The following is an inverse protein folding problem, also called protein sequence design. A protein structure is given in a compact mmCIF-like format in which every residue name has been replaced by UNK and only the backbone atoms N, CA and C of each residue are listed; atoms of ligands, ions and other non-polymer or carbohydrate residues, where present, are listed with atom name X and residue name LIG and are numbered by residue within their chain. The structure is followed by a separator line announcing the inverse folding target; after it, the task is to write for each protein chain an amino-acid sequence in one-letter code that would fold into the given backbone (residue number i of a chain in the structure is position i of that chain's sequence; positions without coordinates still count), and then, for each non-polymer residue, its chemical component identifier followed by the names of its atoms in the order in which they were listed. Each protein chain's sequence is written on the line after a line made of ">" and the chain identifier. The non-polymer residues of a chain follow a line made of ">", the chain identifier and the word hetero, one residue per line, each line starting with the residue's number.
data_IF_280283949829
#
_entry.id   IF_280283949829
#
_cell.length_a   1.000
_cell.length_b   1.000
_cell.length_c   1.000
_cell.angle_alpha   90.00
_cell.angle_beta   90.00
_cell.angle_gamma   90.00
#
_symmetry.space_group_name_H-M   'P 1'
#
loop_
_entity.id
_entity.type
_entity.pdbx_description
1 polymer ?
#
# COMPACT_ATOMS: atom_id res chain seq x y z
N UNK A 1 17.24 -5.25 -12.18
CA UNK A 1 16.61 -6.00 -12.40
C UNK A 1 15.93 -5.63 -13.73
N UNK A 2 15.50 -7.47 -14.36
CA UNK A 2 15.08 -7.01 -16.03
C UNK A 2 13.90 -8.04 -15.72
N UNK A 3 12.97 -7.83 -16.92
CA UNK A 3 12.14 -8.69 -16.85
C UNK A 3 12.08 -9.23 -17.90
N UNK A 4 11.24 -11.10 -17.64
CA UNK A 4 11.74 -11.79 -18.64
C UNK A 4 11.21 -11.89 -19.87
N UNK A 5 12.20 -12.24 -20.88
CA UNK A 5 11.51 -11.92 -22.38
C UNK A 5 12.40 -10.65 -22.85
N UNK A 6 13.47 -10.00 -21.68
CA UNK A 6 13.23 -8.73 -22.42
C UNK A 6 15.05 -8.96 -23.15
N UNK A 7 15.09 -8.58 -24.35
CA UNK A 7 16.65 -8.27 -24.73
C UNK A 7 17.62 -8.47 -24.55
N UNK A 8 18.43 -8.82 -23.85
CA UNK A 8 19.92 -8.37 -23.18
C UNK A 8 20.92 -7.90 -24.39
N UNK A 9 21.02 -8.50 -25.15
CA UNK A 9 22.16 -7.74 -26.10
C UNK A 9 21.77 -6.15 -26.67
N UNK A 10 20.33 -6.11 -26.37
CA UNK A 10 20.54 -4.63 -26.89
C UNK A 10 20.73 -3.69 -25.70
N UNK A 11 21.09 -4.44 -24.37
CA UNK A 11 21.13 -3.41 -23.08
C UNK A 11 22.16 -3.19 -22.96
N UNK A 12 23.37 -1.98 -23.12
CA UNK A 12 24.68 -1.70 -22.63
C UNK A 12 24.54 -1.57 -20.66
N UNK A 13 24.83 -2.71 -20.65
CA UNK A 13 24.84 -3.51 -19.18
C UNK A 13 26.78 -3.29 -19.10
N UNK A 14 27.28 -2.65 -18.17
CA UNK A 14 28.82 -2.80 -17.70
C UNK A 14 28.89 -4.26 -17.65
N UNK A 15 29.97 -4.27 -17.32
CA UNK A 15 31.28 -5.44 -16.51
C UNK A 15 30.59 -5.43 -15.41
N UNK A 16 30.66 -6.24 -14.45
CA UNK A 16 30.48 -6.46 -13.47
C UNK A 16 29.22 -6.30 -12.36
N UNK A 17 28.17 -6.10 -13.37
CA UNK A 17 26.69 -6.07 -12.40
C UNK A 17 25.99 -7.50 -12.66
N UNK A 18 25.38 -7.67 -11.68
CA UNK A 18 24.66 -9.14 -11.55
C UNK A 18 23.34 -8.48 -12.25
N UNK A 19 22.97 -9.17 -12.77
CA UNK A 19 21.74 -9.02 -13.65
C UNK A 19 20.22 -9.95 -13.02
N UNK A 20 19.57 -9.50 -12.45
CA UNK A 20 18.22 -10.47 -11.75
C UNK A 20 16.84 -10.49 -12.91
N UNK A 21 17.02 -11.85 -13.47
CA UNK A 21 15.73 -12.03 -14.33
C UNK A 21 14.04 -11.74 -13.24
N UNK A 22 13.19 -11.20 -13.49
CA UNK A 22 12.06 -11.29 -12.78
C UNK A 22 10.57 -11.11 -13.78
N UNK A 23 9.48 -12.43 -13.93
CA UNK A 23 8.37 -12.50 -14.48
C UNK A 23 7.59 -11.02 -14.28
N UNK A 24 7.81 -10.25 -13.37
CA UNK A 24 7.46 -8.66 -12.48
C UNK A 24 8.25 -7.87 -11.88
N UNK A 25 8.63 -7.07 -12.97
CA UNK A 25 9.78 -6.28 -11.90
C UNK A 25 9.11 -5.07 -10.92
N UNK A 26 8.18 -4.81 -11.07
CA UNK A 26 7.58 -4.49 -10.35
C UNK A 26 7.71 -5.40 -8.82
N UNK A 27 6.98 -6.14 -8.85
CA UNK A 27 6.73 -7.32 -7.59
C UNK A 27 8.34 -7.68 -7.33
N UNK A 28 9.30 -8.05 -7.89
CA UNK A 28 10.46 -8.16 -7.64
C UNK A 28 11.12 -6.77 -6.73
N UNK A 29 10.95 -5.80 -7.36
CA UNK A 29 11.11 -4.30 -6.33
C UNK A 29 10.79 -4.42 -5.27
N UNK A 30 9.17 -4.64 -4.94
CA UNK A 30 8.63 -4.24 -3.76
C UNK A 30 9.44 -5.64 -2.83
N UNK A 31 9.43 -7.20 -3.23
CA UNK A 31 10.28 -7.83 -2.56
C UNK A 31 12.02 -7.84 -1.92
N UNK A 32 12.76 -6.73 -3.13
CA UNK A 32 13.84 -6.60 -3.25
C UNK A 32 13.96 -5.99 -1.91
N UNK A 33 12.53 -4.22 -1.80
CA UNK A 33 12.79 -3.19 -1.05
C UNK A 33 12.54 -3.61 0.27
N UNK A 34 11.71 -4.76 0.46
CA UNK A 34 11.05 -5.14 1.44
C UNK A 34 12.07 -5.70 2.48
N UNK A 35 13.00 -6.53 1.87
CA UNK A 35 14.34 -6.94 2.07
C UNK A 35 15.08 -6.58 2.14
N UNK A 36 15.49 -5.36 1.86
CA UNK A 36 16.51 -4.08 2.50
C UNK A 36 16.62 -3.94 3.34
N UNK A 37 15.44 -2.87 3.91
CA UNK A 37 14.62 -2.73 5.23
C UNK A 37 14.60 -3.59 6.15
N UNK A 38 14.97 -5.02 6.09
CA UNK A 38 14.69 -5.88 6.67
C UNK A 38 12.90 -6.31 7.19
N UNK A 39 12.42 -5.95 6.36
CA UNK A 39 10.72 -5.92 6.35
C UNK A 39 10.10 -5.21 7.82
N UNK A 40 10.18 -3.91 7.37
CA UNK A 40 9.97 -2.89 8.05
C UNK A 40 8.85 -3.00 9.10
N UNK A 41 7.59 -3.36 8.12
CA UNK A 41 5.76 -3.24 8.18
C UNK A 41 5.91 -4.34 9.56
N UNK A 42 6.47 -5.71 9.48
CA UNK A 42 6.45 -6.33 10.78
C UNK A 42 6.85 -5.77 12.50
N UNK A 43 7.59 -4.73 12.96
CA UNK A 43 8.18 -4.07 13.78
C UNK A 43 7.35 -2.76 13.84
N UNK A 44 5.92 -2.76 12.93
CA UNK A 44 5.14 -1.79 13.05
C UNK A 44 3.56 -1.95 13.33
N UNK A 45 2.94 -1.27 13.60
CA UNK A 45 1.47 -1.74 13.72
C UNK A 45 0.83 -1.42 12.15
N UNK A 46 0.30 -1.41 10.94
CA UNK A 46 0.53 -1.29 10.00
C UNK A 46 -1.26 -1.50 9.61
N UNK A 47 -2.08 0.11 9.34
CA UNK A 47 -3.51 0.27 9.18
C UNK A 47 -3.40 0.55 8.07
N UNK A 48 -4.46 -0.34 6.82
CA UNK A 48 -4.33 0.51 6.05
C UNK A 48 -6.06 0.95 5.73
N UNK A 49 -6.59 1.59 4.62
CA UNK A 49 -7.16 2.25 4.22
C UNK A 49 -7.38 2.11 2.75
N UNK A 50 -8.67 1.58 2.23
CA UNK A 50 -8.74 1.57 0.38
C UNK A 50 -10.59 2.12 0.57
N UNK A 51 -10.57 2.14 -0.86
CA UNK A 51 -12.18 2.58 -0.75
C UNK A 51 -12.11 3.37 -2.30
N UNK A 52 -13.21 3.75 -2.57
CA UNK A 52 -13.31 4.91 -3.52
C UNK A 52 -13.26 6.41 -2.94
N UNK A 53 -13.68 6.79 -2.00
CA UNK A 53 -13.72 8.10 -1.62
C UNK A 53 -13.98 7.76 -0.26
N UNK A 54 -13.16 8.83 0.68
CA UNK A 54 -13.43 9.09 2.48
C UNK A 54 -11.81 8.38 2.73
N UNK A 55 -11.13 7.77 1.89
CA UNK A 55 -9.85 7.25 2.53
C UNK A 55 -9.30 8.49 3.50
N UNK A 56 -8.88 9.32 2.78
CA UNK A 56 -8.10 10.72 3.36
C UNK A 56 -8.24 10.61 4.75
N UNK A 57 -10.24 11.23 4.67
CA UNK A 57 -10.69 11.63 5.80
C UNK A 57 -10.53 10.53 6.84
N UNK A 58 -10.65 9.23 6.84
CA UNK A 58 -10.67 8.19 7.64
C UNK A 58 -9.09 7.66 8.37
N UNK A 59 -7.83 8.11 7.35
CA UNK A 59 -6.52 7.59 7.79
C UNK A 59 -6.33 9.11 8.61
N UNK A 60 -6.77 10.28 8.51
CA UNK A 60 -6.95 11.44 9.54
C UNK A 60 -7.95 11.38 10.54
N UNK A 61 -8.59 10.43 11.15
CA UNK A 61 -9.51 10.45 11.59
C UNK A 61 -8.55 9.05 12.61
N UNK A 62 -8.34 8.74 12.25
CA UNK A 62 -7.82 7.21 12.95
C UNK A 62 -6.53 7.73 13.70
N UNK A 63 -5.43 8.41 12.76
CA UNK A 63 -4.30 9.07 13.32
C UNK A 63 -4.58 10.02 14.43
N UNK A 64 -5.75 10.40 14.61
CA UNK A 64 -6.01 11.70 15.38
C UNK A 64 -6.33 10.77 16.70
N UNK A 65 -6.99 9.75 16.75
CA UNK A 65 -7.26 8.66 17.65
C UNK A 65 -6.52 8.28 18.07
N UNK A 66 -5.98 7.39 17.76
CA UNK A 66 -4.60 6.72 17.94
C UNK A 66 -3.78 8.14 18.63
N UNK A 67 -3.28 9.50 18.06
CA UNK A 67 -1.91 10.27 19.25
C UNK A 67 -2.83 10.64 20.13
N UNK A 68 -4.49 10.76 19.93
CA UNK A 68 -5.28 11.10 21.65
C UNK A 68 -5.17 10.24 22.50
N UNK A 69 -5.00 8.81 21.78
CA UNK A 69 -4.19 7.80 22.81
C UNK A 69 -3.26 7.91 23.42
N UNK A 70 -2.25 8.86 22.94
CA UNK A 70 -0.56 8.69 23.47
C UNK A 70 0.50 8.13 22.96
N UNK A 71 -0.39 7.42 21.18
CA UNK A 71 0.21 6.78 20.49
C UNK A 71 1.24 7.88 19.22
N UNK A 72 2.42 6.96 19.24
CA UNK A 72 3.22 7.46 18.22
C UNK A 72 3.02 6.80 16.79
N UNK A 73 2.70 8.08 16.03
CA UNK A 73 1.69 7.71 14.57
C UNK A 73 2.59 8.13 13.47
N UNK A 74 2.75 7.50 12.66
CA UNK A 74 3.04 8.52 11.05
C UNK A 74 1.85 7.59 10.27
N UNK A 75 1.70 8.54 9.52
CA UNK A 75 0.36 8.79 8.29
C UNK A 75 0.84 9.00 6.47
N UNK A 76 0.40 7.96 5.83
CA UNK A 76 0.85 7.86 4.29
C UNK A 76 -0.48 8.18 3.44
N UNK A 77 -0.77 9.37 2.68
CA UNK A 77 -1.12 9.12 2.18
C UNK A 77 -1.59 10.39 1.14
N UNK A 78 -2.63 10.73 0.41
CA UNK A 78 -2.88 11.68 -0.73
C UNK A 78 -2.06 13.05 -0.21
N UNK A 79 -2.48 13.67 0.87
CA UNK A 79 -1.97 15.12 1.14
C UNK A 79 -0.74 15.16 1.56
N UNK A 80 -0.28 14.56 2.37
CA UNK A 80 1.02 14.70 3.09
C UNK A 80 1.47 13.17 3.51
N UNK A 81 2.65 12.77 3.97
CA UNK A 81 3.26 11.78 4.95
C UNK A 81 3.86 12.47 6.07
N UNK A 82 3.80 11.93 7.39
CA UNK A 82 3.83 12.75 8.51
C UNK A 82 4.16 11.74 9.65
N UNK A 83 5.23 11.86 10.01
CA UNK A 83 5.96 11.05 11.41
C UNK A 83 5.36 11.62 12.25
N UNK A 84 5.05 11.31 13.34
CA UNK A 84 4.71 11.41 15.02
C UNK A 84 4.33 12.61 15.00
N UNK A 85 3.27 12.83 14.47
CA UNK A 85 2.65 14.50 14.46
C UNK A 85 3.66 15.69 13.03
N UNK A 86 4.94 15.20 13.07
CA UNK A 86 5.77 16.48 11.97
C UNK A 86 5.34 15.98 10.45
N UNK A 87 4.76 17.20 10.04
CA UNK A 87 5.25 16.93 8.31
C UNK A 87 6.25 16.65 8.05
N UNK A 88 6.42 15.23 7.29
CA UNK A 88 7.52 14.92 6.72
C UNK A 88 7.82 15.76 5.66
N UNK A 89 7.11 15.48 4.59
CA UNK A 89 6.76 16.17 2.94
C UNK A 89 5.43 15.77 2.27
N UNK A 90 5.10 16.78 1.44
CA UNK A 90 4.28 16.83 0.58
C UNK A 90 4.12 15.28 -0.03
N UNK A 91 3.10 14.90 -0.49
CA UNK A 91 2.61 13.46 -1.42
C UNK A 91 2.85 13.68 -2.81
N UNK A 92 3.21 13.42 -3.87
CA UNK A 92 3.73 13.25 -5.01
C UNK A 92 2.20 11.99 -5.88
N UNK A 93 1.68 11.13 -4.17
CA UNK A 93 0.95 10.05 -5.01
C UNK A 93 0.75 9.36 -3.79
N UNK A 94 -0.91 9.58 -3.96
CA UNK A 94 -1.98 8.82 -2.21
C UNK A 94 -1.08 7.37 -1.79
N UNK A 95 -0.53 6.51 -2.64
CA UNK A 95 0.37 5.23 -2.38
C UNK A 95 1.84 5.60 -2.86
N UNK A 96 3.13 5.73 -2.45
CA UNK A 96 4.11 5.46 -2.51
C UNK A 96 4.70 4.15 -3.47
N UNK A 97 5.91 4.67 -3.88
CA UNK A 97 6.55 3.32 -4.72
C UNK A 97 7.18 2.10 -4.17
N UNK A 98 7.32 1.01 -4.14
CA UNK A 98 7.44 0.25 -3.22
C UNK A 98 8.72 0.48 -2.54
N UNK A 99 9.83 0.88 -2.92
CA UNK A 99 11.33 1.63 -2.31
C UNK A 99 10.79 2.23 -1.33
N UNK A 100 10.59 3.60 -1.83
CA UNK A 100 10.22 4.38 -0.97
C UNK A 100 9.29 4.31 0.23
N UNK A 101 7.99 3.40 -0.23
CA UNK A 101 6.65 3.33 0.74
C UNK A 101 8.20 2.05 2.25
N UNK A 102 9.09 1.55 1.53
CA UNK A 102 9.85 0.84 2.71
C UNK A 102 11.28 1.45 3.60
N UNK A 103 11.45 2.57 2.93
CA UNK A 103 12.32 3.18 3.20
C UNK A 103 11.38 4.60 4.74
N UNK A 104 9.91 4.83 4.23
CA UNK A 104 9.26 5.31 4.97
C UNK A 104 9.09 4.67 5.88
N UNK A 105 8.99 3.20 6.01
CA UNK A 105 8.45 2.88 7.43
C UNK A 105 10.05 2.36 7.44
N UNK A 106 10.83 2.35 7.22
CA UNK A 106 12.17 2.38 8.18
C UNK A 106 12.67 3.47 9.11
N UNK A 107 12.00 5.04 7.94
CA UNK A 107 12.42 6.09 8.92
C UNK A 107 11.37 5.95 9.97
N UNK A 108 10.01 5.88 9.94
CA UNK A 108 9.17 5.72 11.02
C UNK A 108 9.60 5.06 12.51
N UNK A 109 10.36 3.36 12.09
CA UNK A 109 10.83 2.94 13.21
C UNK A 109 12.01 3.64 13.82
N UNK A 110 12.86 4.26 13.06
CA UNK A 110 14.01 5.08 13.66
C UNK A 110 13.41 6.25 14.19
N UNK A 111 12.22 6.84 14.30
CA UNK A 111 11.72 7.89 15.10
C UNK A 111 10.91 7.12 16.15
N UNK A 112 11.03 6.14 16.47
CA UNK A 112 9.70 4.92 17.24
C UNK A 112 8.31 5.11 16.73
N UNK A 113 8.15 5.17 16.10
CA UNK A 113 6.38 5.67 15.65
C UNK A 113 6.08 3.89 16.13
N UNK A 114 4.81 3.23 16.25
CA UNK A 114 4.07 2.21 16.67
C UNK A 114 2.96 2.07 15.35
N UNK A 115 2.38 3.26 15.14
CA UNK A 115 1.36 2.64 14.25
C UNK A 115 1.65 3.68 12.70
N UNK A 116 0.99 2.87 11.91
CA UNK A 116 1.51 3.64 10.28
C UNK A 116 -0.16 3.53 10.00
N UNK A 117 -0.80 4.69 9.60
CA UNK A 117 -2.09 4.34 8.74
C UNK A 117 -1.83 5.38 7.73
N UNK A 118 -2.18 4.21 6.37
CA UNK A 118 -1.85 5.02 5.01
C UNK A 118 -3.16 4.57 3.84
N UNK A 119 -3.39 5.80 3.44
CA UNK A 119 -4.41 5.28 2.09
C UNK A 119 -3.70 4.00 1.20
N UNK A 120 -4.63 3.58 1.08
CA UNK A 120 -3.94 2.16 -0.15
C UNK A 120 -5.01 2.28 -1.58
N UNK A 121 -4.42 2.78 -2.55
CA UNK A 121 -5.00 3.13 -3.72
C UNK A 121 -5.30 1.71 -4.62
N UNK A 122 -6.35 1.68 -5.16
CA UNK A 122 -6.19 0.12 -6.38
C UNK A 122 -5.45 0.54 -7.22
N UNK A 123 -4.76 1.47 -7.79
CA UNK A 123 -3.53 1.31 -8.72
C UNK A 123 -2.30 1.00 -7.69
N UNK A 124 -2.09 1.26 -7.26
CA UNK A 124 -0.97 0.49 -6.08
C UNK A 124 -1.09 -0.77 -5.76
N UNK A 125 -2.43 -1.04 -5.58
CA UNK A 125 -2.31 -2.82 -5.33
C UNK A 125 -2.29 -3.62 -6.75
N UNK A 126 -2.29 -3.24 -7.72
CA UNK A 126 -2.67 -3.21 -9.45
C UNK A 126 -0.95 -3.37 -9.55
N UNK A 127 -0.26 -2.22 -9.12
CA UNK A 127 1.17 -2.27 -9.70
C UNK A 127 1.82 -2.26 -8.45
N UNK A 128 1.59 -3.11 -7.66
CA UNK A 128 2.81 -4.13 -6.45
C UNK A 128 3.79 -2.92 -5.88
N UNK A 129 3.15 -2.11 -5.62
CA UNK A 129 3.56 -0.66 -4.77
C UNK A 129 3.43 -1.27 -3.36
N UNK A 130 2.97 -2.30 -2.78
CA UNK A 130 2.33 -2.45 -1.39
C UNK A 130 2.67 -4.06 -1.11
N UNK A 131 3.28 -4.76 -2.24
CA UNK A 131 3.76 -5.98 -2.25
C UNK A 131 4.77 -6.77 -0.74
N UNK A 132 4.57 -7.33 -0.15
CA UNK A 132 5.08 -8.04 0.91
C UNK A 132 5.10 -7.02 1.92
N UNK A 133 4.09 -5.99 2.39
CA UNK A 133 3.30 -4.86 3.40
C UNK A 133 2.61 -5.90 4.35
N UNK A 134 2.78 -6.54 5.88
CA UNK A 134 1.66 -7.23 6.56
C UNK A 134 0.91 -5.92 6.97
N UNK A 135 0.02 -5.76 6.58
CA UNK A 135 -1.16 -5.03 7.57
C UNK A 135 -1.76 -5.90 8.62
N UNK A 136 -1.88 -5.25 10.37
CA UNK A 136 -2.68 -5.45 11.45
C UNK A 136 -3.60 -5.53 10.59
N UNK A 137 -4.79 -4.20 10.26
CA UNK A 137 -5.77 -4.40 9.94
C UNK A 137 -6.10 -3.32 8.30
N UNK A 138 -6.95 -3.67 7.90
CA UNK A 138 -7.56 -2.82 6.30
C UNK A 138 -9.15 -2.34 6.67
N UNK A 139 -9.49 -0.99 5.93
CA UNK A 139 -10.86 -0.99 6.27
C UNK A 139 -11.26 -0.73 4.83
N UNK A 140 -12.46 -1.24 4.39
CA UNK A 140 -13.05 -1.25 3.10
C UNK A 140 -13.93 0.42 3.60
N UNK A 141 -14.09 1.31 2.64
CA UNK A 141 -15.04 2.69 2.87
C UNK A 141 -16.09 2.58 2.02
N UNK A 142 -15.81 2.45 0.88
CA UNK A 142 -17.10 2.18 -0.10
C UNK A 142 -16.64 1.71 -1.50
N UNK A 143 -17.25 1.76 -1.93
CA UNK A 143 -17.20 1.82 -3.79
C UNK A 143 -18.44 2.18 -4.84
N UNK A 144 -17.59 2.88 -5.45
CA UNK A 144 -18.47 3.80 -6.93
C UNK A 144 -17.54 4.04 -8.15
N UNK A 145 -18.09 3.97 -8.89
CA UNK A 145 -17.82 4.15 -10.53
C UNK A 145 -16.32 5.22 -10.13
N UNK A 146 -15.00 5.01 -10.90
CA UNK A 146 -13.81 6.22 -11.02
C UNK A 146 -12.89 5.12 -11.37
N UNK A 147 -12.06 5.78 -11.42
CA UNK A 147 -10.73 5.26 -12.47
C UNK A 147 -11.16 4.60 -13.38
N UNK A 148 -11.73 4.63 -14.12
CA UNK A 148 -12.10 3.72 -15.53
C UNK A 148 -11.80 4.43 -16.30
N UNK A 149 -10.12 4.15 -16.99
CA UNK A 149 -9.66 4.48 -18.33
C UNK A 149 -8.50 3.69 -18.52
N UNK A 150 -8.05 3.79 -19.45
CA UNK A 150 -7.44 3.06 -20.52
C UNK A 150 -5.74 2.30 -19.84
N UNK A 151 -5.41 3.40 -19.15
CA UNK A 151 -4.10 3.95 -18.20
C UNK A 151 -3.81 3.55 -16.56
N UNK A 152 -5.58 3.06 -16.38
CA UNK A 152 -5.33 2.66 -14.70
C UNK A 152 -6.54 1.23 -14.64
N UNK A 153 -7.64 1.00 -15.13
CA UNK A 153 -8.17 -0.06 -14.42
C UNK A 153 -9.24 0.44 -16.02
N UNK A 154 -9.36 -1.42 -16.26
CA UNK A 154 -10.22 -1.35 -17.77
C UNK A 154 -11.47 -1.72 -17.27
N UNK A 155 -12.18 -1.81 -16.76
CA UNK A 155 -13.30 -1.83 -15.89
C UNK A 155 -13.29 -1.55 -14.55
N UNK A 156 -14.86 -1.82 -13.83
CA UNK A 156 -15.41 -1.99 -12.46
C UNK A 156 -14.74 -3.14 -11.71
N UNK A 157 -14.89 -4.60 -12.83
CA UNK A 157 -14.81 -5.95 -11.73
C UNK A 157 -12.92 -5.78 -11.44
N UNK A 158 -12.21 -5.50 -12.68
CA UNK A 158 -10.58 -5.03 -12.49
C UNK A 158 -10.41 -4.30 -10.99
N UNK A 159 -11.41 -2.81 -11.24
CA UNK A 159 -11.18 -1.85 -9.88
C UNK A 159 -11.68 -3.00 -8.84
N UNK A 160 -12.44 -3.45 -9.06
CA UNK A 160 -12.66 -4.24 -7.53
C UNK A 160 -11.79 -5.07 -7.16
N UNK A 161 -11.53 -5.84 -7.98
CA UNK A 161 -10.47 -6.97 -7.66
C UNK A 161 -9.52 -6.72 -7.07
N UNK A 162 -8.91 -5.68 -7.50
CA UNK A 162 -7.71 -4.78 -7.15
C UNK A 162 -7.42 -4.46 -5.55
N UNK A 163 -8.50 -3.73 -5.46
CA UNK A 163 -8.80 -3.18 -4.05
C UNK A 163 -9.28 -4.38 -2.91
N UNK A 164 -9.84 -5.75 -3.52
CA UNK A 164 -9.76 -6.62 -2.66
C UNK A 164 -8.10 -7.31 -2.64
N UNK A 165 -7.30 -7.53 -3.38
CA UNK A 165 -6.50 -7.48 -2.91
C UNK A 165 -5.17 -7.17 -1.47
N UNK A 166 -6.12 -6.37 -0.93
CA UNK A 166 -5.57 -5.91 0.43
C UNK A 166 -5.95 -6.54 1.49
N UNK A 167 -6.98 -7.21 1.04
CA UNK A 167 -7.26 -7.81 1.95
C UNK A 167 -7.05 -9.79 2.62
N UNK A 168 -6.41 -9.88 1.44
CA UNK A 168 -5.56 -11.23 1.15
C UNK A 168 -4.07 -11.45 2.22
N UNK A 169 -3.56 -9.54 2.22
CA UNK A 169 -2.48 -8.79 3.25
C UNK A 169 -2.57 -8.25 4.57
N UNK A 170 -3.66 -8.70 4.85
CA UNK A 170 -4.25 -7.99 6.14
C UNK A 170 -4.33 -9.22 7.11
N UNK A 171 -4.43 -9.11 8.82
CA UNK A 171 -4.68 -9.85 9.74
C UNK A 171 -6.28 -9.47 10.55
N UNK A 172 -6.47 -8.81 10.19
CA UNK A 172 -8.33 -8.15 10.43
C UNK A 172 -8.48 -6.88 9.17
N UNK A 173 -10.12 -7.82 8.84
CA UNK A 173 -10.91 -6.52 8.26
C UNK A 173 -12.11 -6.13 8.41
N UNK A 174 -12.09 -4.60 8.24
CA UNK A 174 -13.27 -4.04 8.83
C UNK A 174 -13.91 -3.51 7.53
N UNK A 175 -15.10 -3.48 7.00
CA UNK A 175 -15.91 -3.90 5.91
C UNK A 175 -16.72 -3.18 6.28
N UNK A 176 -17.37 -1.37 5.56
CA UNK A 176 -18.87 -1.28 5.50
C UNK A 176 -19.19 -1.87 4.94
N UNK A 177 -20.91 -2.30 5.55
CA UNK A 177 -21.72 -3.85 4.76
C UNK A 177 -22.55 -2.56 4.36
N UNK A 178 -23.09 -1.41 4.49
CA UNK A 178 -24.31 -0.48 3.80
C UNK A 178 -23.73 -0.52 1.97
N UNK A 179 -22.03 -0.56 1.67
CA UNK A 179 -22.02 -0.72 0.52
C UNK A 179 -22.20 -2.12 -0.26
N UNK A 180 -22.68 -2.36 -1.25
CA UNK A 180 -23.08 -3.53 -2.26
C UNK A 180 -21.85 -4.52 -2.53
N UNK A 181 -20.56 -3.87 -2.49
CA UNK A 181 -19.21 -4.43 -2.55
C UNK A 181 -18.93 -4.36 -1.52
N UNK A 182 -19.01 -3.83 -0.74
CA UNK A 182 -18.72 -3.94 0.98
C UNK A 182 -18.86 -5.53 1.11
N UNK A 183 -20.43 -6.08 0.73
CA UNK A 183 -21.25 -7.13 1.26
C UNK A 183 -20.66 -8.17 0.17
N UNK A 184 -20.40 -7.86 -0.41
CA UNK A 184 -19.88 -8.88 -1.76
C UNK A 184 -18.20 -9.21 -1.42
N UNK A 185 -17.34 -8.16 -0.90
CA UNK A 185 -16.09 -8.60 -0.45
C UNK A 185 -16.23 -9.45 1.07
N UNK A 186 -17.00 -9.24 2.16
CA UNK A 186 -17.16 -10.17 3.27
C UNK A 186 -17.43 -11.31 2.61
N UNK A 187 -18.06 -11.53 1.69
CA UNK A 187 -18.54 -13.00 1.47
C UNK A 187 -17.07 -13.52 0.92
N UNK A 188 -16.68 -12.97 0.44
CA UNK A 188 -14.66 -13.35 -0.38
C UNK A 188 -13.77 -13.72 1.00
N UNK A 189 -14.24 -12.64 2.29
CA UNK A 189 -13.17 -12.66 3.29
C UNK A 189 -13.24 -13.17 4.51
N UNK A 190 -14.84 -14.35 4.88
CA UNK A 190 -15.42 -14.53 5.94
C UNK A 190 -14.79 -14.81 7.23
N UNK A 191 -13.80 -14.90 7.20
CA UNK A 191 -12.59 -15.06 8.39
C UNK A 191 -11.58 -13.59 8.68
N UNK A 192 -11.86 -12.83 8.08
CA UNK A 192 -11.04 -11.65 8.46
C UNK A 192 -11.39 -10.69 8.96
#
# INVERSE_FOLDING_TARGET
>A
MIEEGCNLKELKIPSGITIVMAKNTREGLAICSGNFYGNPSKKLKVIGVTGTKGKTTTTYMIKKILEKAGKKVGLIGTIATYINGKKLKDSDRTTPESLELQQLFNQMIEAGTEYVVMEVSSQSLKLHRVDGVEFDVVLFTNFSEDHISPNEHPDMEDYFKSKAKLFEMCKNGIINTDDLKGNQLLKLFPDN
#
